data_IF_596999618129
#
_entry.id   IF_596999618129
#
_cell.length_a   1.000
_cell.length_b   1.000
_cell.length_c   1.000
_cell.angle_alpha   90.00
_cell.angle_beta   90.00
_cell.angle_gamma   90.00
#
_symmetry.space_group_name_H-M   'P 1'
#
loop_
_entity.id
_entity.type
_entity.pdbx_description
1 polymer ?
#
# COMPACT_ATOMS: atom_id res chain seq x y z
N UNK A 1 -17.35 -13.02 29.33
CA UNK A 1 -17.64 -13.32 27.33
C UNK A 1 -16.75 -13.49 26.66
N UNK A 2 -16.55 -14.51 25.56
CA UNK A 2 -15.32 -14.53 24.62
C UNK A 2 -14.76 -13.96 24.20
N UNK A 3 -13.98 -13.29 23.80
CA UNK A 3 -13.86 -12.21 22.87
C UNK A 3 -14.05 -12.66 21.45
N UNK A 4 -14.38 -11.94 20.50
CA UNK A 4 -14.51 -12.11 18.84
C UNK A 4 -13.93 -12.17 18.35
N UNK A 5 -13.65 -13.66 17.75
CA UNK A 5 -12.58 -13.82 16.68
C UNK A 5 -12.53 -12.70 15.72
N UNK A 6 -10.97 -12.35 15.64
CA UNK A 6 -10.56 -11.35 14.63
C UNK A 6 -10.64 -12.46 13.34
N UNK A 7 -10.44 -10.83 12.09
CA UNK A 7 -10.51 -11.65 10.63
C UNK A 7 -9.12 -11.43 10.61
N UNK A 8 -8.48 -11.75 9.74
CA UNK A 8 -7.03 -12.10 9.29
C UNK A 8 -6.86 -10.76 8.82
N UNK A 9 -7.56 -9.36 8.37
CA UNK A 9 -7.58 -8.36 8.51
C UNK A 9 -7.12 -7.05 9.56
N UNK A 10 -7.42 -7.51 10.02
CA UNK A 10 -7.96 -7.26 12.11
C UNK A 10 -6.07 -8.52 12.37
N UNK A 11 -5.76 -8.71 12.06
CA UNK A 11 -4.67 -9.86 12.85
C UNK A 11 -3.24 -9.56 12.06
N UNK A 12 -3.43 -8.34 11.30
CA UNK A 12 -2.04 -7.80 10.06
C UNK A 12 -0.94 -7.65 10.26
N UNK A 13 -0.87 -7.09 11.71
CA UNK A 13 0.32 -6.53 12.93
C UNK A 13 0.64 -7.63 13.83
N UNK A 14 0.06 -8.15 13.91
CA UNK A 14 0.55 -9.47 14.69
C UNK A 14 1.31 -10.26 13.70
N UNK A 15 0.34 -10.83 13.08
CA UNK A 15 1.24 -11.56 11.73
C UNK A 15 2.53 -11.02 11.32
N UNK A 16 2.67 -9.96 10.83
CA UNK A 16 3.78 -9.19 10.73
C UNK A 16 4.74 -9.34 11.80
N UNK A 17 4.63 -8.85 12.82
CA UNK A 17 5.46 -8.96 14.22
C UNK A 17 5.97 -10.42 14.53
N UNK A 18 5.15 -11.54 14.13
CA UNK A 18 5.81 -12.79 14.08
C UNK A 18 6.19 -13.19 13.09
N UNK A 19 6.59 -12.32 12.22
CA UNK A 19 7.16 -12.93 10.73
C UNK A 19 8.67 -12.28 11.07
N UNK A 20 8.40 -10.86 12.05
CA UNK A 20 10.43 -10.23 11.87
C UNK A 20 10.68 -11.09 12.87
N UNK A 21 11.85 -11.71 12.51
CA UNK A 21 12.85 -12.46 13.43
C UNK A 21 13.80 -11.18 14.12
N UNK A 22 14.00 -10.04 13.86
CA UNK A 22 14.90 -9.08 14.43
C UNK A 22 14.88 -8.13 14.18
N UNK A 23 14.44 -6.89 14.85
CA UNK A 23 14.53 -5.32 14.91
C UNK A 23 15.59 -4.70 14.28
N UNK A 24 15.21 -3.65 13.17
CA UNK A 24 15.85 -3.34 12.20
C UNK A 24 16.38 -2.25 13.11
N UNK A 25 17.73 -1.64 12.90
CA UNK A 25 18.02 -0.18 13.49
C UNK A 25 17.36 0.93 12.55
N UNK A 26 16.71 1.91 13.05
CA UNK A 26 16.07 2.64 12.60
C UNK A 26 17.46 3.41 12.26
N UNK A 27 16.98 3.82 10.68
CA UNK A 27 17.63 5.27 9.84
C UNK A 27 17.36 6.51 8.98
N UNK A 28 18.50 7.48 9.02
CA UNK A 28 17.64 8.44 7.71
C UNK A 28 17.57 7.75 6.70
N UNK A 29 16.88 8.87 6.01
CA UNK A 29 16.70 8.36 4.11
C UNK A 29 18.00 8.41 3.78
N UNK A 30 19.04 8.93 4.33
CA UNK A 30 20.69 8.64 3.80
C UNK A 30 20.88 7.71 4.42
N UNK A 31 20.38 6.78 5.11
CA UNK A 31 21.23 5.43 5.82
C UNK A 31 22.10 5.60 6.68
N UNK A 32 21.89 7.01 7.69
CA UNK A 32 22.35 6.83 8.86
C UNK A 32 21.81 6.33 9.79
N UNK A 33 22.61 5.88 10.92
CA UNK A 33 21.79 5.15 11.56
C UNK A 33 21.35 6.12 12.79
N UNK A 34 20.04 5.76 13.43
CA UNK A 34 19.69 7.05 14.27
C UNK A 34 19.45 6.17 15.99
N UNK A 35 19.74 7.22 16.88
CA UNK A 35 20.01 6.92 18.26
C UNK A 35 18.68 7.01 18.91
N UNK A 36 18.08 7.80 18.81
CA UNK A 36 16.75 8.25 19.24
C UNK A 36 15.54 8.95 18.83
N UNK A 37 14.59 8.01 18.26
CA UNK A 37 13.46 8.45 17.91
C UNK A 37 12.03 9.19 18.53
N UNK A 38 12.24 8.98 19.70
CA UNK A 38 11.11 9.48 20.29
C UNK A 38 11.73 10.78 21.66
N UNK A 39 12.77 11.30 20.83
CA UNK A 39 12.92 12.61 21.64
C UNK A 39 13.52 13.63 20.40
N UNK A 40 13.31 14.95 20.37
CA UNK A 40 14.06 16.09 19.54
C UNK A 40 15.54 16.59 20.10
N UNK A 41 16.17 17.38 19.18
CA UNK A 41 17.30 17.72 19.72
C UNK A 41 16.81 19.21 20.09
N UNK A 42 17.23 19.51 21.48
CA UNK A 42 16.68 21.23 21.93
C UNK A 42 17.99 21.40 22.64
N UNK A 43 17.99 23.27 22.29
CA UNK A 43 18.89 23.70 23.21
C UNK A 43 18.67 24.15 24.47
N UNK A 44 18.94 22.73 25.00
CA UNK A 44 18.67 22.76 26.70
C UNK A 44 17.36 21.89 27.35
N UNK A 45 16.96 21.54 28.08
CA UNK A 45 15.92 20.64 27.92
C UNK A 45 14.27 21.42 28.09
N UNK A 46 14.52 22.75 28.45
CA UNK A 46 13.04 23.71 28.16
C UNK A 46 13.43 24.88 27.06
N UNK A 47 14.89 24.73 26.40
CA UNK A 47 15.44 25.30 25.03
C UNK A 47 14.36 25.06 23.87
N UNK A 48 14.55 26.25 22.83
CA UNK A 48 14.16 25.57 21.70
C UNK A 48 14.28 24.55 21.29
N UNK A 49 13.93 24.18 19.82
CA UNK A 49 13.93 23.01 19.48
C UNK A 49 15.42 23.69 18.40
N UNK A 50 16.64 23.04 17.63
CA UNK A 50 17.25 23.34 16.92
C UNK A 50 17.09 22.81 15.29
N UNK A 51 17.46 23.79 14.40
CA UNK A 51 17.21 23.40 13.17
C UNK A 51 18.26 22.38 12.70
N UNK A 52 19.19 22.27 13.55
CA UNK A 52 20.26 21.40 13.01
C UNK A 52 19.83 19.54 13.48
N UNK A 53 18.10 19.24 13.97
CA UNK A 53 17.57 18.24 14.40
C UNK A 53 17.48 17.78 12.44
N UNK A 54 18.46 17.11 11.93
CA UNK A 54 18.10 16.70 10.73
C UNK A 54 16.85 15.29 11.02
N UNK A 55 16.90 14.51 11.80
CA UNK A 55 15.64 13.48 12.17
C UNK A 55 14.55 14.08 12.23
N UNK A 56 13.95 14.75 13.36
CA UNK A 56 12.62 15.50 13.14
C UNK A 56 12.48 16.30 11.46
N UNK A 57 13.50 16.88 11.14
CA UNK A 57 13.07 17.37 9.53
C UNK A 57 12.47 16.48 8.60
N UNK A 58 13.79 15.27 8.53
CA UNK A 58 13.41 14.36 7.54
C UNK A 58 12.11 13.49 7.43
N UNK A 59 11.71 13.50 8.79
CA UNK A 59 10.33 12.80 9.06
C UNK A 59 8.90 13.68 8.75
N UNK A 60 9.34 15.35 9.35
CA UNK A 60 8.44 15.79 8.92
C UNK A 60 8.08 16.41 7.15
N UNK A 61 9.25 16.19 7.11
CA UNK A 61 9.03 16.91 5.69
C UNK A 61 8.26 16.07 4.67
N UNK A 62 8.84 14.52 4.71
CA UNK A 62 8.63 13.16 4.67
C UNK A 62 6.86 13.10 4.87
N UNK A 63 5.99 13.47 5.87
CA UNK A 63 4.94 13.50 6.39
C UNK A 63 4.33 14.56 5.56
N UNK A 64 4.52 15.79 5.66
CA UNK A 64 3.92 16.32 5.29
C UNK A 64 3.76 16.32 3.34
N UNK A 65 4.72 15.77 2.55
CA UNK A 65 4.29 15.22 1.50
C UNK A 65 3.87 13.91 1.11
N UNK A 66 3.58 12.90 1.96
CA UNK A 66 2.56 11.97 1.91
C UNK A 66 1.55 11.72 0.97
N UNK A 67 1.10 12.69 1.08
CA UNK A 67 -0.26 13.12 -0.31
C UNK A 67 -0.40 13.49 -1.29
N UNK A 68 -0.43 12.25 -2.30
CA UNK A 68 -1.05 12.74 -3.86
C UNK A 68 -2.06 12.88 -4.46
N UNK A 69 -2.21 14.28 -5.39
CA UNK A 69 -3.60 13.92 -5.88
C UNK A 69 -3.90 12.61 -6.25
N UNK A 70 -5.81 12.23 -5.70
CA UNK A 70 -6.39 11.40 -6.34
C UNK A 70 -6.78 11.07 -7.71
N UNK A 71 -7.36 10.69 -8.34
CA UNK A 71 -7.32 9.95 -9.33
C UNK A 71 -8.45 10.80 -9.66
N UNK A 72 -9.21 11.50 -10.62
CA UNK A 72 -10.27 12.87 -10.70
C UNK A 72 -10.98 11.65 -11.14
N UNK A 73 -11.30 10.47 -11.67
CA UNK A 73 -12.57 9.72 -11.44
C UNK A 73 -12.04 7.94 -11.21
N UNK A 74 -12.52 7.11 -10.01
CA UNK A 74 -12.12 6.07 -9.73
C UNK A 74 -11.15 5.96 -8.76
N UNK A 75 -11.49 7.15 -8.00
CA UNK A 75 -10.34 7.60 -6.88
C UNK A 75 -10.54 6.44 -5.34
N UNK A 76 -11.75 6.14 -5.19
CA UNK A 76 -11.74 5.01 -4.49
C UNK A 76 -11.55 3.67 -4.79
N UNK A 77 -11.17 2.46 -4.16
CA UNK A 77 -10.39 1.25 -4.90
C UNK A 77 -9.88 0.22 -4.15
N UNK A 78 -10.07 -1.13 -4.09
CA UNK A 78 -9.35 -2.03 -4.00
C UNK A 78 -8.15 -2.76 -5.42
N UNK A 79 -7.39 -3.42 -4.81
CA UNK A 79 -5.97 -3.65 -5.76
C UNK A 79 -5.99 -5.53 -5.44
N UNK A 80 -5.60 -6.34 -5.98
CA UNK A 80 -5.71 -7.80 -5.70
C UNK A 80 -4.53 -8.52 -7.32
N UNK A 81 -3.64 -8.84 -6.48
CA UNK A 81 -2.74 -9.99 -7.74
C UNK A 81 -3.34 -10.98 -7.26
N UNK A 82 -3.09 -11.61 -8.72
CA UNK A 82 -3.05 -13.30 -9.29
C UNK A 82 -2.56 -13.61 -10.52
N UNK A 83 -3.34 -14.40 -11.01
CA UNK A 83 -2.33 -14.57 -12.40
C UNK A 83 -3.83 -15.53 -13.24
N UNK A 84 -4.17 -14.91 -14.60
CA UNK A 84 -4.52 -15.74 -15.54
C UNK A 84 -4.38 -17.13 -16.30
N UNK A 85 -5.14 -17.59 -16.05
CA UNK A 85 -5.01 -19.10 -17.02
C UNK A 85 -5.79 -19.54 -17.87
N UNK A 86 -4.83 -19.37 -19.41
CA UNK A 86 -5.46 -19.44 -20.40
C UNK A 86 -6.32 -21.13 -20.84
N UNK A 87 -7.33 -21.29 -20.28
CA UNK A 87 -8.25 -22.71 -20.58
C UNK A 87 -9.01 -23.20 -21.63
N UNK A 88 -8.62 -22.20 -22.87
CA UNK A 88 -9.30 -22.83 -24.64
C UNK A 88 -8.71 -22.02 -25.01
N UNK A 89 -8.31 -22.88 -26.12
CA UNK A 89 -7.63 -22.61 -27.51
C UNK A 89 -8.39 -21.43 -28.25
N UNK A 90 -7.92 -20.21 -28.29
CA UNK A 90 -8.66 -19.51 -29.23
C UNK A 90 -7.33 -18.47 -30.28
N UNK A 91 -6.26 -19.30 -30.50
CA UNK A 91 -5.19 -18.83 -31.43
C UNK A 91 -5.95 -18.70 -32.76
N UNK A 92 -6.75 -19.07 -33.13
CA UNK A 92 -7.59 -18.80 -34.66
C UNK A 92 -7.98 -17.18 -34.09
N UNK A 93 -8.72 -16.59 -33.84
CA UNK A 93 -8.69 -15.64 -33.18
C UNK A 93 -7.86 -14.72 -33.34
N UNK A 94 -6.86 -15.04 -32.73
CA UNK A 94 -5.65 -13.89 -31.87
C UNK A 94 -4.34 -14.24 -31.72
N UNK A 95 -3.40 -13.35 -32.06
CA UNK A 95 -1.95 -14.05 -31.83
C UNK A 95 -1.45 -13.26 -30.78
N UNK A 96 -1.98 -12.80 -29.70
CA UNK A 96 -1.90 -12.58 -28.47
C UNK A 96 -1.22 -13.85 -27.52
N UNK A 97 0.64 -13.38 -27.08
CA UNK A 97 1.01 -13.92 -26.29
C UNK A 97 0.29 -15.01 -24.63
N UNK A 98 -0.25 -13.65 -24.64
CA UNK A 98 -1.04 -14.10 -23.17
C UNK A 98 -2.47 -15.66 -23.43
N UNK A 99 -2.76 -15.37 -25.21
CA UNK A 99 -3.48 -16.75 -24.97
C UNK A 99 -3.06 -17.78 -26.58
N UNK A 100 -1.34 -18.10 -26.23
CA UNK A 100 -1.11 -18.47 -27.23
C UNK A 100 -0.76 -19.94 -26.87
N UNK A 101 -1.09 -20.20 -25.64
CA UNK A 101 -1.25 -22.00 -25.05
C UNK A 101 -2.28 -22.11 -23.78
N UNK A 102 -2.77 -23.30 -24.19
CA UNK A 102 -3.85 -23.74 -22.64
C UNK A 102 -2.68 -24.17 -22.02
N UNK A 103 -3.44 -23.69 -20.77
CA UNK A 103 -2.54 -24.03 -19.70
C UNK A 103 -1.80 -22.54 -19.51
N UNK A 104 -1.45 -21.95 -20.24
CA UNK A 104 -0.47 -20.77 -19.61
C UNK A 104 -0.89 -19.85 -18.68
N UNK A 105 -0.13 -19.77 -17.47
CA UNK A 105 -0.35 -18.93 -16.46
C UNK A 105 0.10 -17.20 -16.59
N UNK A 106 -0.26 -16.07 -16.67
CA UNK A 106 -0.06 -14.83 -16.78
C UNK A 106 -0.06 -13.88 -15.38
N UNK A 107 0.78 -13.40 -14.55
CA UNK A 107 0.54 -12.62 -13.82
C UNK A 107 0.08 -11.17 -14.17
N UNK A 108 -1.31 -11.00 -12.78
CA UNK A 108 -2.12 -10.08 -13.46
C UNK A 108 -2.27 -9.04 -12.30
N UNK A 109 -3.00 -7.77 -11.87
CA UNK A 109 -3.37 -7.35 -11.52
C UNK A 109 -4.95 -6.53 -11.66
N UNK A 110 -5.51 -6.65 -10.49
CA UNK A 110 -7.18 -6.35 -10.72
C UNK A 110 -7.08 -5.17 -9.75
N UNK A 111 -7.81 -4.21 -10.52
CA UNK A 111 -8.04 -2.73 -9.60
C UNK A 111 -9.90 -2.87 -9.54
N UNK A 112 -10.32 -2.81 -8.60
CA UNK A 112 -12.00 -2.02 -7.98
C UNK A 112 -12.37 -1.02 -7.71
N UNK A 113 -13.18 -0.39 -8.41
CA UNK A 113 -12.88 1.39 -8.01
C UNK A 113 -14.52 1.68 -8.14
N UNK A 114 -14.65 3.02 -7.63
CA UNK A 114 -16.21 3.68 -7.51
C UNK A 114 -15.83 4.91 -8.50
N UNK A 115 -16.31 5.49 -9.57
CA UNK A 115 -16.57 6.24 -10.29
C UNK A 115 -16.29 8.19 -9.38
N UNK A 116 -17.57 8.25 -9.03
CA UNK A 116 -17.84 9.48 -8.70
C UNK A 116 -17.64 9.76 -7.40
N UNK A 117 -16.88 8.60 -6.31
CA UNK A 117 -15.89 8.62 -5.10
C UNK A 117 -14.94 9.23 -4.73
N UNK A 118 -14.98 10.13 -4.05
CA UNK A 118 -13.68 10.85 -3.48
C UNK A 118 -13.20 9.22 -2.52
N UNK A 119 -11.94 9.29 -1.89
CA UNK A 119 -11.05 8.04 -0.96
C UNK A 119 -11.98 8.07 0.25
N UNK A 120 -12.11 8.95 0.72
CA UNK A 120 -13.37 8.69 2.14
C UNK A 120 -14.27 8.42 2.02
N UNK A 121 -14.92 7.80 0.46
CA UNK A 121 -16.00 7.39 0.20
C UNK A 121 -16.98 5.97 0.65
N UNK A 122 -17.99 5.97 1.06
CA UNK A 122 -18.12 4.01 2.02
C UNK A 122 -18.28 3.13 0.29
N UNK A 123 -18.09 1.61 0.60
CA UNK A 123 -17.81 0.99 -1.00
C UNK A 123 -18.80 0.83 -1.27
N UNK A 124 -20.58 0.87 -0.41
CA UNK A 124 -21.44 0.23 -0.95
C UNK A 124 -22.66 1.28 -1.62
N UNK A 125 -21.60 2.28 -1.64
CA UNK A 125 -23.10 3.29 -2.51
C UNK A 125 -23.33 2.75 -3.99
N UNK A 126 -24.81 3.16 -4.21
CA UNK A 126 -25.06 3.10 -5.61
C UNK A 126 -24.13 3.85 -6.49
N UNK A 127 -23.24 3.45 -6.96
CA UNK A 127 -22.18 3.86 -7.96
C UNK A 127 -21.61 2.94 -9.65
N UNK A 128 -21.40 3.21 -10.40
CA UNK A 128 -20.80 2.51 -11.26
C UNK A 128 -19.26 2.01 -10.48
N UNK A 129 -19.10 0.64 -11.03
CA UNK A 129 -17.74 -0.70 -10.62
C UNK A 129 -16.61 -0.62 -11.76
N UNK A 130 -15.84 0.06 -11.43
CA UNK A 130 -14.56 0.12 -12.69
C UNK A 130 -13.81 -1.43 -11.88
N UNK A 131 -13.66 -2.21 -13.21
CA UNK A 131 -12.83 -3.41 -12.94
C UNK A 131 -11.83 -3.60 -14.23
N UNK A 132 -10.59 -2.68 -13.68
CA UNK A 132 -9.19 -2.81 -14.69
C UNK A 132 -8.23 -4.15 -14.31
N UNK A 133 -7.73 -4.52 -15.52
CA UNK A 133 -7.13 -5.81 -15.50
C UNK A 133 -5.58 -5.06 -16.21
N UNK A 134 -4.50 -5.52 -15.54
CA UNK A 134 -3.14 -5.16 -16.02
C UNK A 134 -2.50 -7.34 -16.04
N UNK A 135 -2.18 -7.96 -17.56
CA UNK A 135 -1.80 -8.40 -17.75
C UNK A 135 -0.65 -8.82 -18.56
#
# INVERSE_FOLDING_TARGET
MPFPNFDKCDEQLAEYKAMKKSLDTVALTNGCPLSTRTATLTAGRRGPILLGDLALLDDLTHFDRERIPPRVVHAKGAGVHGHFECTHDISKYTRAKLFGEVGKKTEMFVRFSLVKAEPGHPDVMRDLRGFAMKF
#
